data_IF_137957870436
#
_entry.id   IF_137957870436
#
_cell.length_a   1.000
_cell.length_b   1.000
_cell.length_c   1.000
_cell.angle_alpha   90.00
_cell.angle_beta   90.00
_cell.angle_gamma   90.00
#
_symmetry.space_group_name_H-M   'P 1'
#
loop_
_entity.id
_entity.type
_entity.pdbx_description
1 polymer ?
#
# COMPACT_ATOMS: atom_id res chain seq x y z
N UNK A 1 14.93 -9.46 10.21
CA UNK A 1 14.06 -9.93 10.34
C UNK A 1 13.53 -11.40 9.38
N UNK A 2 13.58 -11.32 8.27
CA UNK A 2 13.16 -12.16 7.67
C UNK A 2 14.54 -13.58 6.95
N UNK A 3 15.40 -13.52 7.59
CA UNK A 3 16.21 -14.26 7.75
C UNK A 3 16.28 -15.32 9.04
N UNK A 4 15.08 -14.61 9.69
CA UNK A 4 14.81 -15.23 11.28
C UNK A 4 13.01 -16.23 11.33
N UNK A 5 12.92 -16.10 9.74
CA UNK A 5 11.44 -16.89 8.93
C UNK A 5 10.28 -15.28 9.90
N UNK A 6 11.05 -14.58 10.13
CA UNK A 6 9.75 -13.11 10.90
C UNK A 6 8.99 -12.24 9.42
N UNK A 7 7.96 -12.45 9.72
CA UNK A 7 6.53 -11.65 8.76
C UNK A 7 6.76 -10.48 9.23
N UNK A 8 6.84 -9.69 7.88
CA UNK A 8 6.73 -8.27 7.15
C UNK A 8 5.41 -7.89 6.63
N UNK A 9 4.72 -6.67 7.41
CA UNK A 9 3.31 -5.98 7.02
C UNK A 9 3.85 -5.02 6.20
N UNK A 10 3.55 -4.43 5.33
CA UNK A 10 3.39 -3.67 5.06
C UNK A 10 1.72 -2.51 4.66
N UNK A 11 2.27 -1.50 5.50
CA UNK A 11 0.71 -0.50 5.66
C UNK A 11 0.85 0.81 4.52
N UNK A 12 0.07 1.00 3.81
CA UNK A 12 0.79 1.69 2.65
C UNK A 12 -0.33 2.32 1.85
N UNK A 13 -0.28 4.06 2.32
CA UNK A 13 -1.33 5.14 1.21
C UNK A 13 -0.85 4.96 0.09
N UNK A 14 -1.42 5.83 -0.95
CA UNK A 14 -1.40 6.20 -2.33
C UNK A 14 -0.37 7.01 -2.55
N UNK A 15 0.27 8.10 -1.92
CA UNK A 15 1.55 8.88 -1.81
C UNK A 15 2.89 7.75 -2.41
N UNK A 16 2.42 6.42 -2.14
CA UNK A 16 3.76 5.75 -2.69
C UNK A 16 3.60 5.66 -3.60
N UNK A 17 2.56 5.48 -4.64
CA UNK A 17 2.54 5.70 -6.01
C UNK A 17 2.48 7.19 -6.60
N UNK A 18 2.25 8.13 -6.10
CA UNK A 18 2.43 9.56 -6.06
C UNK A 18 4.15 10.24 -6.54
N UNK A 19 4.85 9.45 -5.96
CA UNK A 19 6.10 9.68 -5.67
C UNK A 19 6.79 8.72 -6.38
N UNK A 20 5.98 7.41 -7.05
CA UNK A 20 7.01 6.88 -8.04
C UNK A 20 7.40 5.61 -7.31
N UNK A 21 7.62 5.32 -5.71
CA UNK A 21 7.79 4.32 -5.43
C UNK A 21 7.21 2.86 -5.69
N UNK A 22 6.57 2.56 -6.50
CA UNK A 22 5.34 1.67 -6.73
C UNK A 22 6.37 0.56 -7.37
N UNK A 23 7.05 0.65 -7.60
CA UNK A 23 7.82 -0.44 -8.46
C UNK A 23 9.35 -1.42 -7.86
N UNK A 24 9.46 0.04 -6.65
CA UNK A 24 10.36 -0.91 -5.30
C UNK A 24 9.89 -1.78 -4.39
N UNK A 25 8.35 -1.27 -4.60
CA UNK A 25 7.34 -1.71 -3.75
C UNK A 25 6.77 -3.27 -3.90
N UNK A 26 6.60 -3.19 -5.35
CA UNK A 26 6.88 -4.39 -6.13
C UNK A 26 7.85 -5.12 -5.68
N UNK A 27 9.02 -4.39 -6.11
CA UNK A 27 10.21 -5.59 -5.82
C UNK A 27 10.39 -6.25 -4.67
N UNK A 28 10.15 -5.18 -3.63
CA UNK A 28 10.29 -5.72 -2.67
C UNK A 28 8.93 -7.44 -2.05
N UNK A 29 7.91 -7.12 -2.94
CA UNK A 29 6.66 -8.20 -2.84
C UNK A 29 7.37 -9.59 -3.42
N UNK A 30 7.89 -9.10 -4.42
CA UNK A 30 8.14 -10.25 -5.05
C UNK A 30 9.31 -11.19 -4.91
N UNK A 31 10.97 -10.14 -3.89
CA UNK A 31 11.89 -10.65 -3.83
C UNK A 31 11.38 -11.60 -2.29
N UNK A 32 9.99 -11.32 -1.38
CA UNK A 32 9.49 -12.47 -0.69
C UNK A 32 9.72 -11.52 0.58
N UNK A 33 9.96 -10.18 0.50
CA UNK A 33 10.50 -9.25 1.99
C UNK A 33 9.29 -8.85 2.28
N UNK A 34 8.02 -8.19 1.82
CA UNK A 34 6.49 -8.37 2.12
C UNK A 34 5.69 -9.40 2.17
N UNK A 35 5.14 -9.48 3.35
CA UNK A 35 4.60 -11.19 3.52
C UNK A 35 3.16 -10.23 3.88
N UNK A 36 2.96 -9.56 3.86
CA UNK A 36 1.56 -9.08 3.65
C UNK A 36 1.07 -7.51 3.49
N UNK A 37 -0.35 -6.89 2.77
CA UNK A 37 -0.35 -5.56 2.44
C UNK A 37 -1.70 -4.87 3.01
N UNK A 38 -1.53 -3.95 3.83
CA UNK A 38 -2.62 -2.83 4.67
C UNK A 38 -2.92 -1.57 3.95
N UNK A 39 -3.66 -1.50 3.04
CA UNK A 39 -3.85 -0.36 2.44
C UNK A 39 -5.34 0.11 2.46
N UNK A 40 -5.91 0.90 1.49
CA UNK A 40 -7.17 1.47 1.18
C UNK A 40 -7.32 1.41 -0.07
N UNK A 41 -8.79 1.95 -0.90
CA UNK A 41 -9.06 2.12 -2.16
C UNK A 41 -7.92 2.46 -2.79
N UNK A 42 -7.61 3.80 -2.47
CA UNK A 42 -6.60 4.98 -3.15
C UNK A 42 -5.62 4.34 -3.54
N UNK A 43 -5.19 3.65 -2.74
CA UNK A 43 -3.34 2.70 -2.90
C UNK A 43 -3.60 1.87 -4.32
N UNK A 44 -4.94 0.73 -4.46
CA UNK A 44 -5.35 0.39 -5.08
C UNK A 44 -5.50 0.82 -6.32
N UNK A 45 -6.09 1.62 -6.24
CA UNK A 45 -6.44 2.63 -7.69
C UNK A 45 -5.50 3.18 -8.37
N UNK A 46 -4.80 3.78 -7.74
CA UNK A 46 -4.08 4.60 -8.05
C UNK A 46 -2.84 3.58 -8.90
N UNK A 47 -2.39 2.41 -7.99
CA UNK A 47 -1.92 0.93 -8.45
C UNK A 47 -1.68 0.62 -9.73
N UNK A 48 -3.32 0.36 -9.92
CA UNK A 48 -4.15 -0.19 -11.15
C UNK A 48 -3.54 1.08 -12.30
N UNK A 49 -3.73 2.13 -11.77
CA UNK A 49 -4.16 3.32 -12.96
C UNK A 49 -2.59 3.76 -13.70
N UNK A 50 -1.55 3.73 -12.46
CA UNK A 50 -0.55 3.89 -13.09
C UNK A 50 0.64 2.00 -13.80
N UNK A 51 -0.16 0.84 -13.42
CA UNK A 51 0.27 -0.36 -14.19
C UNK A 51 -0.21 -0.35 -15.57
N UNK A 52 -1.89 0.19 -16.05
CA UNK A 52 -2.41 0.04 -16.61
C UNK A 52 -1.88 1.29 -17.81
N UNK A 53 -2.28 2.66 -17.39
CA UNK A 53 -2.11 4.05 -17.72
C UNK A 53 -0.90 4.55 -17.70
N UNK A 54 0.04 4.45 -16.56
CA UNK A 54 1.28 4.82 -16.33
C UNK A 54 1.20 6.44 -15.79
N UNK A 55 0.07 6.74 -15.41
CA UNK A 55 -0.52 7.64 -14.38
C UNK A 55 -0.77 7.25 -13.00
N UNK A 56 -0.69 8.68 -12.29
CA UNK A 56 -1.68 8.48 -10.92
C UNK A 56 -2.31 9.78 -11.13
N UNK A 57 -3.85 10.59 -11.07
CA UNK A 57 -4.40 11.36 -10.78
C UNK A 57 -4.38 11.72 -12.39
N UNK A 58 -4.39 11.18 -13.60
CA UNK A 58 -3.62 11.91 -14.59
C UNK A 58 -2.76 12.02 -14.97
N UNK A 59 -1.22 12.20 -13.81
CA UNK A 59 0.07 12.94 -13.55
C UNK A 59 1.11 11.80 -14.18
N UNK A 60 1.62 11.63 -15.38
CA UNK A 60 2.46 10.63 -15.97
C UNK A 60 3.46 10.53 -14.66
N UNK A 61 3.86 9.53 -14.06
CA UNK A 61 4.50 8.96 -12.85
C UNK A 61 6.23 9.22 -13.29
N UNK A 62 6.53 9.29 -14.42
CA UNK A 62 7.78 8.91 -14.68
C UNK A 62 8.59 10.60 -14.77
N UNK A 63 7.77 11.67 -15.55
CA UNK A 63 8.32 12.91 -15.60
C UNK A 63 7.18 13.87 -15.12
N UNK A 64 6.35 13.60 -14.08
CA UNK A 64 5.87 14.69 -13.55
C UNK A 64 4.78 15.32 -14.42
N UNK A 65 4.44 15.53 -15.76
CA UNK A 65 3.60 15.80 -16.98
C UNK A 65 2.10 15.65 -16.93
N UNK A 66 0.92 16.76 -17.11
CA UNK A 66 -0.15 15.98 -17.29
C UNK A 66 -0.43 14.95 -18.74
N UNK A 67 -0.93 14.10 -18.62
CA UNK A 67 -1.50 12.98 -19.49
C UNK A 67 -2.77 14.04 -19.99
N UNK A 68 -2.90 13.78 -21.51
CA UNK A 68 -4.21 14.27 -22.36
C UNK A 68 -5.50 13.76 -21.44
N UNK A 69 -6.22 14.53 -21.44
CA UNK A 69 -7.70 14.05 -20.56
C UNK A 69 -7.35 13.57 -19.63
N UNK A 70 -6.20 13.23 -18.60
CA UNK A 70 -5.67 12.46 -17.74
C UNK A 70 -6.50 12.29 -16.44
N UNK A 71 -7.78 13.29 -16.14
CA UNK A 71 -8.72 13.11 -15.12
C UNK A 71 -9.91 12.04 -14.98
N UNK A 72 -9.84 11.26 -16.13
CA UNK A 72 -10.43 10.14 -16.41
C UNK A 72 -9.87 9.15 -16.02
N UNK A 73 -8.62 8.87 -16.08
CA UNK A 73 -7.63 7.92 -15.89
C UNK A 73 -7.95 6.95 -14.91
N UNK A 74 -8.54 7.59 -13.63
CA UNK A 74 -8.70 7.40 -12.14
C UNK A 74 -9.76 6.37 -12.43
N UNK A 75 -10.62 7.01 -12.96
CA UNK A 75 -12.30 5.93 -13.36
C UNK A 75 -12.00 5.41 -14.16
N UNK A 76 -11.57 5.46 -14.98
CA UNK A 76 -11.23 4.01 -16.10
C UNK A 76 -10.64 3.25 -15.62
N UNK A 77 -9.49 3.31 -14.55
CA UNK A 77 -8.94 2.30 -13.99
C UNK A 77 -10.05 1.29 -12.95
N UNK A 78 -10.97 2.58 -12.04
CA UNK A 78 -11.75 1.58 -11.25
C UNK A 78 -12.73 0.49 -12.02
N UNK A 79 -13.64 1.38 -13.20
CA UNK A 79 -14.41 0.28 -13.99
C UNK A 79 -13.65 -0.52 -14.44
N UNK A 80 -12.42 -0.72 -15.40
CA UNK A 80 -12.09 -1.51 -15.72
C UNK A 80 -11.59 -2.85 -14.42
N UNK A 81 -12.06 -2.66 -13.20
CA UNK A 81 -11.39 -3.62 -12.20
C UNK A 81 -12.77 -4.10 -11.78
N UNK A 82 -14.22 -2.78 -11.84
CA UNK A 82 -15.44 -3.67 -12.39
C UNK A 82 -15.69 -4.13 -12.84
N UNK A 83 -15.73 -4.11 -14.29
CA UNK A 83 -15.51 -4.97 -15.30
C UNK A 83 -14.91 -6.34 -15.19
N UNK A 84 -13.92 -6.55 -14.55
CA UNK A 84 -12.92 -7.87 -14.48
C UNK A 84 -14.14 -8.40 -13.57
N UNK A 85 -14.44 -7.72 -12.22
CA UNK A 85 -15.34 -8.56 -11.20
C UNK A 85 -14.08 -8.34 -9.54
N UNK A 86 -13.08 -8.39 -9.52
CA UNK A 86 -11.69 -8.15 -8.90
C UNK A 86 -10.48 -7.74 -9.30
N UNK A 87 -9.85 -7.62 -8.41
CA UNK A 87 -8.39 -7.43 -8.98
C UNK A 87 -7.82 -8.91 -8.95
N UNK A 88 -8.27 -9.93 -8.53
CA UNK A 88 -7.55 -11.10 -9.06
C UNK A 88 -7.95 -11.76 -10.04
N UNK A 89 -9.34 -11.37 -10.56
CA UNK A 89 -9.70 -11.80 -11.56
C UNK A 89 -9.07 -10.70 -12.85
N UNK A 90 -8.87 -9.39 -12.88
CA UNK A 90 -8.19 -8.59 -13.92
C UNK A 90 -6.69 -9.14 -13.71
N UNK A 91 -6.27 -9.78 -12.87
CA UNK A 91 -4.74 -10.53 -13.07
C UNK A 91 -4.82 -11.68 -13.71
N UNK A 92 -5.56 -12.40 -13.18
CA UNK A 92 -5.95 -13.99 -14.04
C UNK A 92 -6.42 -13.50 -15.71
N UNK A 93 -7.32 -12.43 -16.06
CA UNK A 93 -7.32 -12.32 -17.24
C UNK A 93 -6.10 -11.21 -18.28
N UNK A 94 -4.72 -10.94 -17.94
CA UNK A 94 -3.95 -10.48 -18.29
C UNK A 94 -3.90 -8.89 -18.35
N UNK A 95 -5.01 -8.79 -17.62
CA UNK A 95 -5.30 -6.76 -18.00
C UNK A 95 -4.61 -6.20 -17.01
N UNK A 96 -3.94 -6.80 -15.91
CA UNK A 96 -3.26 -6.19 -14.80
C UNK A 96 -2.27 -7.14 -14.79
N UNK A 97 -0.92 -6.32 -14.99
CA UNK A 97 0.04 -7.34 -15.82
C UNK A 97 1.72 -6.63 -14.74
N UNK A 98 1.55 -5.96 -13.70
CA UNK A 98 2.56 -5.27 -13.22
C UNK A 98 1.86 -4.29 -11.97
N UNK A 99 2.74 -3.66 -11.10
CA UNK A 99 2.43 -3.11 -9.93
C UNK A 99 2.27 -3.90 -8.55
N UNK A 100 1.96 -3.26 -7.72
CA UNK A 100 1.65 -3.89 -6.18
C UNK A 100 0.55 -4.86 -6.13
N UNK A 101 -0.82 -4.66 -6.48
CA UNK A 101 -1.63 -5.38 -6.67
C UNK A 101 -1.40 -6.61 -7.38
N UNK A 102 -0.73 -6.34 -8.57
CA UNK A 102 -0.36 -7.93 -9.41
C UNK A 102 0.31 -8.93 -8.50
N UNK A 103 1.76 -8.00 -8.27
CA UNK A 103 2.43 -9.24 -7.61
C UNK A 103 1.52 -9.84 -6.17
N UNK A 104 0.85 -9.17 -5.33
CA UNK A 104 0.17 -9.75 -4.40
C UNK A 104 -0.53 -10.49 -4.89
N UNK A 105 -1.08 -10.49 -5.86
CA UNK A 105 -2.14 -11.43 -6.25
C UNK A 105 -1.09 -12.83 -6.95
N UNK A 106 -0.23 -12.52 -7.54
CA UNK A 106 0.57 -13.52 -8.18
C UNK A 106 1.22 -14.59 -6.85
N UNK A 107 2.22 -13.71 -6.05
CA UNK A 107 2.62 -14.55 -4.65
C UNK A 107 1.78 -14.71 -3.77
N UNK A 108 0.27 -14.67 -3.97
CA UNK A 108 -0.67 -15.03 -2.96
C UNK A 108 -0.16 -14.26 -1.83
N UNK A 109 0.13 -13.30 -1.61
CA UNK A 109 0.47 -12.32 -0.29
C UNK A 109 -0.98 -11.46 -0.01
N UNK A 110 -1.14 -12.22 1.41
CA UNK A 110 -2.83 -11.51 1.55
C UNK A 110 -2.96 -9.94 1.19
N UNK A 111 -3.84 -9.45 0.71
CA UNK A 111 -4.07 -7.78 1.27
C UNK A 111 -5.11 -7.48 1.83
N UNK A 112 -5.72 -6.46 2.80
CA UNK A 112 -6.60 -5.80 2.83
C UNK A 112 -7.04 -4.26 2.45
N UNK A 113 -8.13 -4.30 1.86
CA UNK A 113 -8.39 -3.07 1.57
C UNK A 113 -10.08 -2.23 2.58
N UNK A 114 -8.95 -1.34 3.26
CA UNK A 114 -10.33 -0.60 3.95
C UNK A 114 -10.70 0.15 3.68
N UNK A 115 -12.10 0.26 3.49
CA UNK A 115 -12.82 1.14 2.83
C UNK A 115 -12.84 2.68 3.57
N UNK A 116 -12.74 3.64 2.90
CA UNK A 116 -13.22 5.21 3.76
C UNK A 116 -14.69 6.06 2.98
N UNK A 117 -14.71 7.48 3.41
CA UNK A 117 -15.60 8.14 3.15
C UNK A 117 -15.36 8.76 1.73
N UNK A 118 -14.43 8.90 1.73
CA UNK A 118 -13.50 9.57 0.08
C UNK A 118 -13.52 8.52 -1.03
N UNK A 119 -13.54 7.30 -0.65
CA UNK A 119 -13.73 6.39 -1.93
C UNK A 119 -14.49 6.48 -3.00
N UNK A 120 -13.95 6.67 -4.50
CA UNK A 120 -14.80 7.04 -5.65
C UNK A 120 -14.63 5.33 -6.04
N UNK A 121 -15.78 4.59 -6.35
CA UNK A 121 -15.87 3.37 -7.14
C UNK A 121 -16.79 2.82 -5.93
N UNK A 122 -16.21 2.62 -4.72
CA UNK A 122 -14.62 1.71 -4.29
C UNK A 122 -14.74 0.34 -5.33
N UNK A 123 -13.22 -0.34 -5.53
CA UNK A 123 -13.09 -1.15 -6.01
C UNK A 123 -13.96 -2.46 -5.28
N UNK A 124 -13.89 -3.57 -6.28
CA UNK A 124 -14.94 -4.91 -5.71
C UNK A 124 -14.44 -5.54 -4.15
N UNK A 125 -13.13 -4.97 -4.53
CA UNK A 125 -11.92 -6.20 -3.32
C UNK A 125 -11.85 -5.20 -2.00
N UNK A 126 -12.44 -3.90 -1.97
CA UNK A 126 -13.18 -2.90 -0.72
C UNK A 126 -13.57 -3.34 0.08
N UNK A 127 -13.50 -3.50 1.34
CA UNK A 127 -14.54 -3.74 2.62
C UNK A 127 -14.81 -2.85 2.89
N UNK A 128 -16.12 -1.79 2.73
CA UNK A 128 -16.76 -0.79 3.30
C UNK A 128 -17.25 -0.93 4.44
N UNK A 129 -17.68 -1.93 5.28
CA UNK A 129 -17.81 -2.13 6.53
C UNK A 129 -16.49 -1.99 7.66
N UNK A 130 -15.95 -1.12 8.27
CA UNK A 130 -14.90 -0.50 9.36
C UNK A 130 -14.96 -1.72 10.47
N UNK A 131 -15.85 -2.23 10.89
CA UNK A 131 -15.95 -3.35 11.51
C UNK A 131 -15.30 -4.70 11.09
N UNK A 132 -15.42 -4.95 9.79
CA UNK A 132 -15.21 -5.95 9.45
C UNK A 132 -13.87 -5.66 8.90
N UNK A 133 -13.51 -4.28 8.46
CA UNK A 133 -11.90 -4.29 7.90
C UNK A 133 -11.05 -4.12 8.64
N UNK A 134 -11.32 -3.60 10.47
CA UNK A 134 -10.55 -3.73 11.38
C UNK A 134 -10.45 -5.33 11.86
N UNK A 135 -11.64 -6.18 11.74
CA UNK A 135 -11.23 -7.16 12.06
C UNK A 135 -9.77 -8.10 11.25
N UNK A 136 -10.51 -8.12 9.87
CA UNK A 136 -9.59 -8.69 8.88
C UNK A 136 -7.70 -8.34 9.12
N UNK A 137 -7.68 -6.13 9.53
CA UNK A 137 -6.48 -5.91 9.63
C UNK A 137 -5.54 -6.72 10.77
N UNK A 138 -6.73 -7.23 12.18
CA UNK A 138 -6.13 -8.08 13.12
C UNK A 138 -5.35 -9.50 12.70
N UNK A 139 -7.10 -10.16 11.81
CA UNK A 139 -6.46 -11.08 11.25
C UNK A 139 -4.76 -11.38 10.47
N UNK A 140 -4.58 -9.99 9.85
CA UNK A 140 -3.45 -9.75 8.80
C UNK A 140 -2.34 -9.75 9.77
N UNK A 141 -2.43 -8.82 10.93
CA UNK A 141 -1.37 -8.50 11.66
C UNK A 141 -1.03 -9.61 13.05
N UNK A 142 -1.65 -10.55 12.86
CA UNK A 142 -1.26 -11.70 13.96
C UNK A 142 0.42 -12.03 13.10
N UNK A 143 1.09 -12.32 14.17
CA UNK A 143 2.32 -12.98 14.54
C UNK A 143 3.65 -12.14 13.70
N UNK A 144 2.97 -10.85 13.67
CA UNK A 144 3.61 -10.05 12.68
C UNK A 144 5.17 -9.52 13.26
N UNK A 145 6.49 -9.70 12.47
CA UNK A 145 7.39 -9.42 13.13
C UNK A 145 7.49 -8.06 13.02
N UNK A 146 7.59 -7.45 12.11
CA UNK A 146 7.76 -6.28 11.45
C UNK A 146 6.61 -5.49 10.73
N UNK A 147 6.44 -3.95 10.89
CA UNK A 147 4.90 -3.92 10.19
C UNK A 147 5.64 -2.17 9.71
N UNK A 148 5.64 -1.99 8.89
CA UNK A 148 6.66 -1.34 7.67
C UNK A 148 4.94 -0.02 7.74
N UNK A 149 4.90 1.25 8.08
CA UNK A 149 3.99 1.81 7.83
C UNK A 149 4.80 3.29 6.73
N UNK A 150 4.09 3.05 5.82
CA UNK A 150 4.24 4.35 4.57
C UNK A 150 3.25 5.29 4.25
N UNK A 151 3.63 6.29 4.20
CA UNK A 151 2.57 7.94 3.97
C UNK A 151 1.14 7.37 3.99
N UNK A 152 0.78 7.39 5.07
CA UNK A 152 -0.48 6.89 5.30
C UNK A 152 -0.91 6.97 6.66
N UNK A 153 -0.99 8.26 7.11
CA UNK A 153 -1.36 8.35 8.90
C UNK A 153 -2.67 7.79 9.21
N UNK A 154 -4.02 7.38 8.39
CA UNK A 154 -4.94 7.37 9.43
C UNK A 154 -4.51 5.42 9.39
N UNK A 155 -4.20 4.43 7.70
CA UNK A 155 -4.16 3.25 8.29
C UNK A 155 -2.93 2.96 8.94
N UNK A 156 -1.62 3.90 8.99
CA UNK A 156 -1.14 3.50 10.05
C UNK A 156 -1.42 3.50 11.78
N UNK A 157 -1.95 5.00 12.00
CA UNK A 157 -2.84 5.22 12.89
C UNK A 157 -3.88 3.55 13.96
N UNK A 158 -4.69 3.21 12.65
CA UNK A 158 -5.31 2.23 13.00
C UNK A 158 -4.59 1.15 13.11
N UNK A 159 -3.70 0.82 12.56
CA UNK A 159 -2.62 -1.00 12.84
C UNK A 159 -1.83 -0.03 13.90
N UNK A 160 -1.54 0.74 14.41
CA UNK A 160 -0.77 0.75 15.72
C UNK A 160 -1.49 0.62 16.72
N UNK A 161 -2.74 0.61 16.75
CA UNK A 161 -3.97 0.41 18.04
C UNK A 161 -4.06 -0.97 18.10
N UNK A 162 -3.66 -1.83 17.16
CA UNK A 162 -3.65 -3.11 16.70
C UNK A 162 -2.72 -4.20 16.90
N UNK A 163 -1.74 -3.47 17.02
CA UNK A 163 -0.17 -3.80 17.16
C UNK A 163 0.57 -4.66 19.17
N UNK A 164 0.93 -5.63 19.06
CA UNK A 164 1.21 -6.06 20.32
C UNK A 164 3.05 -5.06 20.52
N UNK A 165 3.31 -4.71 21.48
CA UNK A 165 4.74 -4.05 22.28
C UNK A 165 5.90 -4.65 21.43
N UNK A 166 5.79 -5.93 21.01
CA UNK A 166 7.29 -6.59 20.72
C UNK A 166 7.15 -6.66 19.32
N UNK A 167 6.53 -6.06 18.38
CA UNK A 167 6.48 -5.42 17.19
C UNK A 167 7.48 -4.44 16.38
N UNK A 168 8.30 -4.72 15.99
CA UNK A 168 8.94 -3.96 15.15
C UNK A 168 7.83 -2.82 14.70
N UNK A 169 8.28 -1.80 14.54
CA UNK A 169 7.75 -0.49 14.10
C UNK A 169 8.60 0.34 13.00
N UNK A 170 8.42 0.83 11.53
CA UNK A 170 8.99 1.76 10.72
C UNK A 170 7.90 2.55 10.63
N UNK A 171 8.04 3.66 10.38
CA UNK A 171 7.29 5.00 9.66
C UNK A 171 8.15 5.74 8.82
N UNK A 172 7.33 5.56 7.87
CA UNK A 172 7.96 6.60 6.77
C UNK A 172 6.73 7.26 6.29
N UNK A 173 7.02 9.18 6.46
CA UNK A 173 6.20 9.91 6.08
C UNK A 173 6.88 11.10 5.87
N UNK A 174 6.62 11.95 5.42
CA UNK A 174 7.17 13.36 4.92
C UNK A 174 6.29 14.26 5.77
N UNK A 175 5.17 14.14 6.44
CA UNK A 175 5.21 15.07 7.56
C UNK A 175 4.99 14.49 8.97
N UNK A 176 6.09 15.15 9.52
CA UNK A 176 6.83 15.21 10.60
C UNK A 176 5.55 15.08 11.85
N UNK A 177 4.73 15.52 12.08
CA UNK A 177 3.56 15.63 12.98
C UNK A 177 2.50 13.98 12.97
N UNK A 178 2.69 13.31 11.04
CA UNK A 178 1.79 11.89 11.30
C UNK A 178 3.42 11.01 12.27
N UNK A 179 4.75 11.43 11.83
CA UNK A 179 5.73 10.59 12.27
C UNK A 179 5.20 10.24 14.34
N UNK A 180 5.29 11.49 14.54
CA UNK A 180 5.70 11.91 15.87
C UNK A 180 4.41 11.49 16.22
N UNK A 181 3.32 10.93 15.86
CA UNK A 181 1.77 10.86 16.24
C UNK A 181 1.72 9.20 16.81
N UNK A 182 2.84 8.50 16.10
CA UNK A 182 3.11 7.34 15.80
C UNK A 182 4.04 6.93 16.29
N UNK A 183 4.82 7.68 17.08
CA UNK A 183 6.21 6.94 17.97
C UNK A 183 5.90 7.41 19.17
N UNK A 184 4.77 8.57 19.61
CA UNK A 184 4.47 8.47 21.25
C UNK A 184 3.48 7.77 21.59
N UNK A 185 3.52 6.61 20.71
CA UNK A 185 2.61 5.08 21.32
C UNK A 185 3.15 4.28 22.52
N UNK A 186 4.08 4.58 23.03
CA UNK A 186 5.40 3.61 23.82
C UNK A 186 5.91 2.26 22.90
N UNK A 187 6.36 2.04 21.66
CA UNK A 187 6.76 1.29 20.96
C UNK A 187 8.38 1.79 21.06
N UNK A 188 8.63 1.38 22.08
CA UNK A 188 10.36 1.57 22.59
C UNK A 188 10.95 0.78 21.06
N UNK A 189 9.98 -0.23 20.39
CA UNK A 189 10.94 -0.30 18.85
C UNK A 189 10.08 0.19 17.71
N UNK A 190 9.44 1.20 17.82
CA UNK A 190 9.29 2.29 16.32
C UNK A 190 10.82 3.32 16.07
N UNK A 191 10.76 3.24 14.93
CA UNK A 191 11.24 3.65 14.07
C UNK A 191 10.92 4.94 13.48
N UNK A 192 11.08 6.29 13.89
CA UNK A 192 9.99 6.90 12.96
C UNK A 192 11.40 7.88 11.71
N UNK A 193 11.05 7.72 10.37
CA UNK A 193 11.56 8.33 9.58
C UNK A 193 11.24 9.61 9.18
N UNK A 194 11.20 10.95 8.65
CA UNK A 194 10.65 11.79 8.13
C UNK A 194 11.34 12.38 6.72
N UNK A 195 10.89 11.28 5.64
CA UNK A 195 11.63 11.19 4.80
C UNK A 195 10.62 11.14 3.19
N UNK A 196 10.16 11.73 1.86
CA UNK A 196 9.31 11.30 0.74
C UNK A 196 9.95 9.80 0.48
N UNK A 197 8.51 8.96 0.15
CA UNK A 197 8.70 7.53 0.04
C UNK A 197 9.16 7.32 -1.09
N UNK A 198 8.88 8.11 -2.41
CA UNK A 198 9.60 7.96 -3.30
C UNK A 198 11.42 7.80 -3.41
N UNK A 199 12.00 8.72 -2.71
CA UNK A 199 13.19 8.95 -2.57
C UNK A 199 13.18 7.53 -2.02
N UNK A 200 12.66 7.10 -0.49
CA UNK A 200 13.62 6.68 0.39
C UNK A 200 12.58 4.94 0.37
N UNK A 201 12.10 4.24 -0.62
CA UNK A 201 11.85 2.97 -0.85
C UNK A 201 12.60 2.76 -2.31
N UNK A 202 13.13 3.00 -2.91
CA UNK A 202 13.93 2.37 -4.12
C UNK A 202 15.33 2.67 -3.32
N UNK A 203 15.95 3.28 -2.49
CA UNK A 203 17.59 3.33 -2.14
C UNK A 203 17.21 1.66 -0.81
N UNK A 204 16.15 1.77 -0.20
CA UNK A 204 15.96 0.21 0.62
C UNK A 204 15.69 -1.01 -0.23
N UNK A 205 15.01 -0.58 -1.56
CA UNK A 205 15.19 -1.39 -2.59
C UNK A 205 16.57 -2.33 -3.58
N UNK A 206 17.25 -1.43 -3.53
CA UNK A 206 18.90 -1.21 -3.94
C UNK A 206 19.94 -1.83 -2.97
N UNK A 207 19.56 -1.67 -1.61
CA UNK A 207 20.21 -2.31 -0.52
C UNK A 207 20.18 -3.53 0.30
N UNK A 208 19.11 -4.30 -0.70
CA UNK A 208 18.54 -5.13 -0.18
C UNK A 208 19.06 -6.55 -1.29
#
# INVERSE_FOLDING_TARGET
>A
TKKGGGKIVLVGGPAIIHTGAAESVSALIHSGYIDAVLAGNALAVHDIEYATLGTSLGMNIRDGTLAVRGHRNHMDAINAVFKAGSIEKMVKSKKLTKGIMYECVKKKIPFVLAGSLRDDGPLPDVITDVTLAQKKYKEILKDASMVIMVATMLHSIATGNMLPANVKVIVIDINQPTVTKLMDRGTWQALGIVSDAGAFLPMVSKEL
#
